data_IF_717170645335
#
_entry.id   IF_717170645335
#
_cell.length_a   1.000
_cell.length_b   1.000
_cell.length_c   1.000
_cell.angle_alpha   90.00
_cell.angle_beta   90.00
_cell.angle_gamma   90.00
#
_symmetry.space_group_name_H-M   'P 1'
#
loop_
_entity.id
_entity.type
_entity.pdbx_description
1 polymer ?
#
# COMPACT_ATOMS: atom_id res chain seq x y z
N UNK A 1 -61.63 14.55 16.36
CA UNK A 1 -60.85 13.48 16.22
C UNK A 1 -59.43 13.60 17.03
N UNK A 2 -59.65 12.67 17.73
CA UNK A 2 -58.00 12.82 18.76
C UNK A 2 -57.50 11.47 19.34
N UNK A 3 -56.34 10.77 18.87
CA UNK A 3 -55.97 9.39 19.26
C UNK A 3 -54.63 9.65 20.34
N UNK A 4 -56.13 8.62 22.00
CA UNK A 4 -54.74 8.78 22.68
C UNK A 4 -53.47 8.12 22.44
N UNK A 5 -52.37 8.53 22.95
CA UNK A 5 -51.39 7.26 22.71
C UNK A 5 -50.97 6.84 24.08
N UNK A 6 -51.22 6.62 25.05
CA UNK A 6 -51.24 6.26 26.50
C UNK A 6 -50.84 4.79 26.76
N UNK A 7 -50.87 4.16 25.83
CA UNK A 7 -51.00 2.04 25.51
C UNK A 7 -50.56 1.51 25.00
N UNK A 8 -49.18 1.88 24.33
CA UNK A 8 -49.10 0.70 23.91
C UNK A 8 -47.28 0.69 24.39
N UNK A 9 -47.16 -0.01 25.52
CA UNK A 9 -46.37 -0.51 25.83
C UNK A 9 -45.46 -1.56 24.92
N UNK A 10 -43.86 -1.62 24.73
CA UNK A 10 -43.18 -2.10 23.78
C UNK A 10 -42.99 -3.66 24.70
N UNK A 11 -44.09 -4.65 24.23
CA UNK A 11 -44.05 -5.87 24.00
C UNK A 11 -43.34 -6.50 23.60
N UNK A 12 -41.49 -7.20 24.43
CA UNK A 12 -41.28 -8.45 24.24
C UNK A 12 -40.41 -8.10 22.64
N UNK A 13 -39.34 -8.22 21.89
CA UNK A 13 -38.53 -9.11 22.07
C UNK A 13 -37.06 -8.98 22.35
N UNK A 14 -36.44 -9.43 23.35
CA UNK A 14 -35.77 -9.58 24.07
C UNK A 14 -35.40 -11.41 24.16
N UNK A 15 -34.09 -11.61 23.60
CA UNK A 15 -33.38 -13.09 23.56
C UNK A 15 -33.99 -14.31 23.30
N UNK A 16 -33.16 -14.11 21.87
CA UNK A 16 -32.58 -15.78 21.86
C UNK A 16 -31.60 -15.82 20.81
N UNK A 17 -30.07 -16.49 20.78
CA UNK A 17 -29.53 -16.76 19.68
C UNK A 17 -27.87 -15.90 18.87
N UNK A 18 -27.00 -16.53 19.84
CA UNK A 18 -25.95 -16.53 18.98
C UNK A 18 -24.91 -15.57 19.19
N UNK A 19 -23.82 -15.26 20.64
CA UNK A 19 -23.29 -14.75 20.72
C UNK A 19 -21.82 -15.72 20.46
N UNK A 20 -21.64 -15.37 18.90
CA UNK A 20 -20.23 -15.48 18.36
C UNK A 20 -20.24 -15.23 17.19
N UNK A 21 -20.55 -13.55 16.76
CA UNK A 21 -20.09 -13.24 15.60
C UNK A 21 -18.73 -13.13 15.88
N UNK A 22 -17.84 -13.95 15.11
CA UNK A 22 -15.98 -13.98 14.70
C UNK A 22 -16.24 -12.93 13.64
N UNK A 23 -15.67 -11.81 14.31
CA UNK A 23 -14.75 -11.13 13.01
C UNK A 23 -14.90 -11.61 11.49
N UNK A 24 -15.96 -11.12 10.59
CA UNK A 24 -15.41 -11.72 9.07
C UNK A 24 -15.56 -10.35 8.63
N UNK A 25 -13.97 -9.62 8.33
CA UNK A 25 -13.61 -8.90 7.58
C UNK A 25 -14.21 -9.33 5.93
N UNK A 26 -14.86 -8.09 5.28
CA UNK A 26 -15.46 -9.08 4.50
C UNK A 26 -14.40 -9.42 3.28
N UNK A 27 -14.60 -10.17 2.63
CA UNK A 27 -13.89 -10.96 1.93
C UNK A 27 -13.53 -10.34 0.34
N UNK A 28 -13.73 -8.92 0.17
CA UNK A 28 -13.49 -7.85 -0.82
C UNK A 28 -12.61 -6.73 -0.03
N UNK A 29 -11.98 -6.94 0.91
CA UNK A 29 -11.20 -5.96 1.49
C UNK A 29 -9.83 -7.40 1.60
N UNK A 30 -9.91 -8.79 1.46
CA UNK A 30 -8.63 -8.96 1.14
C UNK A 30 -8.28 -9.58 -0.42
N UNK A 31 -9.45 -9.03 -1.38
CA UNK A 31 -8.87 -9.40 -2.36
C UNK A 31 -8.13 -7.96 -3.32
N UNK A 32 -8.25 -6.89 -2.46
CA UNK A 32 -7.36 -5.82 -2.89
C UNK A 32 -6.13 -5.56 -2.54
N UNK A 33 -5.42 -6.42 -1.31
CA UNK A 33 -4.05 -6.97 -1.21
C UNK A 33 -3.20 -7.40 -2.00
N UNK A 34 -3.77 -8.61 -2.84
CA UNK A 34 -3.62 -9.86 -3.55
C UNK A 34 -3.07 -9.40 -4.87
N UNK A 35 -2.91 -8.34 -5.27
CA UNK A 35 -2.62 -8.21 -6.85
C UNK A 35 -1.91 -6.89 -6.93
N UNK A 36 -0.54 -6.96 -6.36
CA UNK A 36 0.23 -5.50 -6.84
C UNK A 36 0.84 -5.95 -8.13
N UNK A 37 0.28 -4.96 -8.91
CA UNK A 37 0.76 -4.99 -10.25
C UNK A 37 2.31 -4.44 -10.45
N UNK A 38 2.95 -5.35 -11.44
CA UNK A 38 4.65 -5.01 -11.75
C UNK A 38 4.56 -3.69 -12.32
N UNK A 39 6.04 -3.35 -12.04
CA UNK A 39 6.12 -1.55 -12.86
C UNK A 39 5.67 -1.99 -14.64
N UNK A 40 5.02 -1.11 -14.93
CA UNK A 40 4.75 -1.30 -16.43
C UNK A 40 6.51 -0.81 -17.08
N UNK A 41 6.36 -1.42 -18.13
CA UNK A 41 7.79 -0.85 -18.92
C UNK A 41 8.12 0.53 -19.42
N UNK A 42 7.29 1.29 -19.23
CA UNK A 42 7.37 2.73 -19.52
C UNK A 42 7.78 3.02 -18.15
N UNK A 43 7.59 2.64 -16.53
CA UNK A 43 7.82 3.07 -15.91
C UNK A 43 8.89 2.70 -15.17
N UNK A 44 9.17 1.02 -15.89
CA UNK A 44 10.95 0.77 -15.65
C UNK A 44 12.19 1.85 -16.47
N UNK A 45 11.74 1.87 -17.75
CA UNK A 45 12.62 3.13 -18.34
C UNK A 45 12.93 4.01 -17.64
N UNK A 46 11.72 4.87 -16.82
CA UNK A 46 11.84 6.16 -16.64
C UNK A 46 12.92 5.89 -15.58
N UNK A 47 12.57 5.16 -14.61
CA UNK A 47 13.08 5.12 -13.23
C UNK A 47 14.59 4.95 -14.03
N UNK A 48 15.22 3.46 -14.97
CA UNK A 48 16.74 3.68 -14.86
C UNK A 48 16.77 4.81 -16.05
N UNK A 49 16.03 5.83 -16.47
CA UNK A 49 16.55 6.62 -17.20
C UNK A 49 16.67 7.89 -16.21
N UNK A 50 16.18 8.21 -15.56
CA UNK A 50 16.44 9.40 -14.04
C UNK A 50 17.27 8.96 -13.33
N UNK A 51 17.51 7.70 -12.75
CA UNK A 51 18.87 6.76 -12.43
C UNK A 51 20.24 6.95 -12.83
N UNK A 52 19.74 6.25 -14.32
CA UNK A 52 21.16 6.92 -15.04
C UNK A 52 21.32 8.33 -15.20
N UNK A 53 20.74 9.31 -15.22
CA UNK A 53 21.14 10.73 -15.54
C UNK A 53 21.80 11.18 -14.45
N UNK A 54 20.84 10.96 -13.40
CA UNK A 54 21.31 11.22 -11.87
C UNK A 54 22.99 10.93 -11.51
N UNK A 55 23.17 9.45 -11.76
CA UNK A 55 24.25 9.11 -11.89
C UNK A 55 25.57 9.75 -12.54
N UNK A 56 25.48 10.17 -13.54
CA UNK A 56 25.99 10.25 -14.80
C UNK A 56 26.43 11.74 -14.36
N UNK A 57 25.37 12.44 -13.42
CA UNK A 57 25.44 14.05 -13.07
C UNK A 57 26.71 13.98 -11.79
N UNK A 58 27.08 12.47 -11.59
CA UNK A 58 27.67 12.57 -10.56
C UNK A 58 27.30 12.30 -9.00
N UNK A 59 26.28 12.64 -8.35
CA UNK A 59 25.30 12.04 -7.71
C UNK A 59 25.37 10.74 -7.21
N UNK A 60 25.77 10.67 -5.92
CA UNK A 60 25.80 9.20 -5.16
C UNK A 60 24.61 8.56 -5.36
N UNK A 61 24.55 6.99 -5.44
CA UNK A 61 23.34 6.26 -5.90
C UNK A 61 22.12 6.19 -4.02
N UNK A 62 22.43 6.72 -3.26
CA UNK A 62 21.69 7.21 -1.73
C UNK A 62 20.73 8.09 -2.26
N UNK A 63 21.68 9.63 -2.55
CA UNK A 63 20.99 10.80 -2.96
C UNK A 63 19.99 10.62 -4.49
N UNK A 64 20.57 9.99 -5.87
CA UNK A 64 19.98 9.47 -6.66
C UNK A 64 18.26 8.77 -6.11
N UNK A 65 18.47 7.93 -5.43
CA UNK A 65 17.08 7.48 -4.85
C UNK A 65 16.27 8.15 -3.71
N UNK A 66 16.86 8.98 -3.06
CA UNK A 66 16.35 9.69 -2.29
C UNK A 66 15.18 10.66 -3.19
N UNK A 67 16.06 11.22 -4.50
CA UNK A 67 15.62 12.58 -5.35
C UNK A 67 14.12 11.55 -5.75
N UNK A 68 14.47 10.83 -6.63
CA UNK A 68 14.05 9.76 -7.01
C UNK A 68 12.68 9.43 -6.60
N UNK A 69 12.60 9.29 -5.58
CA UNK A 69 11.67 8.63 -3.88
C UNK A 69 10.81 10.01 -3.91
N UNK A 70 11.18 11.47 -4.12
CA UNK A 70 10.66 12.27 -3.33
C UNK A 70 9.69 12.91 -4.94
N UNK A 71 10.38 12.52 -6.25
CA UNK A 71 9.26 13.06 -6.99
C UNK A 71 8.63 11.61 -7.65
N UNK A 72 8.30 10.90 -6.83
CA UNK A 72 7.04 9.44 -7.05
C UNK A 72 6.14 10.44 -6.57
N UNK A 73 5.08 10.00 -7.26
CA UNK A 73 3.30 10.80 -6.91
C UNK A 73 2.68 9.95 -5.92
N UNK A 74 2.97 8.35 -6.48
CA UNK A 74 1.93 7.26 -5.68
C UNK A 74 2.85 6.72 -4.59
N UNK A 75 2.45 6.70 -3.41
CA UNK A 75 2.73 6.44 -2.05
C UNK A 75 3.25 4.79 -2.24
N UNK A 76 3.15 4.12 -3.18
CA UNK A 76 3.47 2.57 -3.22
C UNK A 76 4.67 2.49 -4.11
N UNK A 77 4.78 3.70 -5.02
CA UNK A 77 6.36 3.64 -5.47
C UNK A 77 7.46 4.74 -4.76
N UNK A 78 6.91 5.30 -4.03
CA UNK A 78 7.31 5.99 -2.71
C UNK A 78 8.23 4.64 -2.03
N UNK A 79 6.80 4.38 -1.01
CA UNK A 79 7.74 3.02 -0.42
C UNK A 79 8.47 2.29 -1.13
N UNK A 80 8.52 1.69 -2.55
CA UNK A 80 9.37 0.59 -3.16
C UNK A 80 10.86 1.25 -3.25
N UNK A 81 11.06 2.57 -3.47
CA UNK A 81 12.13 3.39 -3.71
C UNK A 81 12.86 3.75 -2.06
N UNK A 82 12.10 3.99 -1.42
CA UNK A 82 12.67 4.17 -0.14
C UNK A 82 13.07 2.80 0.68
N UNK A 83 12.48 1.82 0.14
CA UNK A 83 12.95 0.05 0.74
C UNK A 83 14.57 0.25 -0.17
N UNK A 84 14.40 0.51 -1.25
CA UNK A 84 15.43 0.71 -2.09
C UNK A 84 16.72 1.34 -1.55
N UNK A 85 16.55 2.65 -0.83
CA UNK A 85 17.58 3.01 -0.09
C UNK A 85 17.95 2.46 0.96
N UNK A 86 16.88 2.17 2.09
CA UNK A 86 16.76 1.61 3.59
C UNK A 86 17.80 0.38 3.23
N UNK A 87 17.55 -0.72 1.99
CA UNK A 87 18.14 -1.49 1.98
C UNK A 87 19.80 -1.19 1.04
N UNK A 88 19.99 -0.23 1.23
CA UNK A 88 21.53 0.01 0.65
C UNK A 88 21.77 0.97 1.43
N UNK A 89 21.37 1.54 2.13
CA UNK A 89 22.13 2.24 3.41
C UNK A 89 22.56 0.72 4.86
N UNK A 90 21.84 0.08 4.96
CA UNK A 90 22.02 -1.26 5.54
C UNK A 90 23.18 -1.99 4.84
N UNK A 91 23.97 -1.88 3.70
CA UNK A 91 24.75 -2.35 3.56
C UNK A 91 24.33 -3.93 1.90
N UNK A 92 23.06 -3.81 2.29
CA UNK A 92 22.70 -5.08 1.03
C UNK A 92 23.22 -4.41 -0.48
N UNK A 93 23.17 -5.51 -1.38
CA UNK A 93 23.59 -5.19 -2.91
C UNK A 93 22.39 -4.67 -3.14
N UNK A 94 22.57 -3.46 -4.28
CA UNK A 94 21.63 -2.52 -5.00
C UNK A 94 20.58 -3.89 -5.75
N UNK A 95 21.99 -4.37 -6.48
CA UNK A 95 21.32 -5.56 -7.72
C UNK A 95 20.82 -6.42 -7.28
N UNK A 96 21.13 -7.04 -6.42
CA UNK A 96 20.12 -8.08 -5.15
C UNK A 96 18.94 -7.82 -4.80
N UNK A 97 19.22 -6.23 -4.33
CA UNK A 97 17.35 -5.69 -3.91
C UNK A 97 16.23 -5.61 -4.86
N UNK A 98 17.03 -5.46 -5.80
CA UNK A 98 16.01 -5.60 -7.08
C UNK A 98 15.69 -6.28 -7.78
N UNK A 99 16.43 -7.29 -7.83
CA UNK A 99 16.23 -8.99 -8.63
C UNK A 99 14.91 -9.76 -7.41
N UNK A 100 15.19 -9.55 -6.24
CA UNK A 100 14.04 -10.57 -5.78
C UNK A 100 13.00 -9.16 -5.61
N UNK A 101 12.77 -8.04 -6.18
CA UNK A 101 11.52 -7.51 -5.75
C UNK A 101 10.45 -8.23 -7.05
N UNK A 102 9.33 -8.26 -7.55
CA UNK A 102 8.74 -8.70 -8.64
C UNK A 102 8.22 -7.75 -9.14
N UNK A 103 8.37 -6.29 -8.87
CA UNK A 103 7.47 -4.92 -9.27
C UNK A 103 9.12 -4.79 -10.28
N UNK A 104 10.13 -4.93 -10.37
CA UNK A 104 11.06 -4.83 -11.43
C UNK A 104 11.43 -5.82 -12.29
#
# INVERSE_FOLDING_TARGET
MGFKLENISKISSQQKGVSQDLQRTPLLERELFSFSKPFSNRKKEDFYTELGVLLKAGVTLKEALALIKEGQKKERHKSLVGLLEENLISGLSFSETIRERKEF
#
